data_IF_345417784651
#
_entry.id   IF_345417784651
#
_cell.length_a   1.000
_cell.length_b   1.000
_cell.length_c   1.000
_cell.angle_alpha   90.00
_cell.angle_beta   90.00
_cell.angle_gamma   90.00
#
_symmetry.space_group_name_H-M   'P 1'
#
loop_
_entity.id
_entity.type
_entity.pdbx_description
1 polymer ?
#
# COMPACT_ATOMS: atom_id res chain seq x y z
N UNK A 1 -10.72 -2.93 -27.52
CA UNK A 1 -10.85 -3.70 -26.47
C UNK A 1 -11.34 -4.99 -25.95
N UNK A 2 -11.90 -5.66 -27.07
CA UNK A 2 -12.74 -6.97 -27.37
C UNK A 2 -11.62 -7.88 -27.52
N UNK A 3 -10.40 -7.59 -27.96
CA UNK A 3 -9.55 -8.66 -28.60
C UNK A 3 -8.78 -8.88 -27.44
N UNK A 4 -8.70 -7.92 -26.43
CA UNK A 4 -7.73 -7.94 -25.06
C UNK A 4 -8.63 -8.59 -23.99
N UNK A 5 -9.69 -8.46 -24.06
CA UNK A 5 -10.61 -9.46 -23.07
C UNK A 5 -10.28 -11.24 -23.01
N UNK A 6 -10.12 -11.53 -24.46
CA UNK A 6 -9.79 -13.07 -24.96
C UNK A 6 -8.42 -13.15 -24.05
N UNK A 7 -7.84 -12.23 -23.20
CA UNK A 7 -6.17 -12.62 -23.12
C UNK A 7 -6.35 -13.58 -21.72
N UNK A 8 -5.33 -14.52 -21.23
CA UNK A 8 -5.46 -15.38 -20.17
C UNK A 8 -4.73 -14.37 -19.08
N UNK A 9 -4.92 -14.05 -17.72
CA UNK A 9 -6.19 -14.96 -17.42
C UNK A 9 -7.61 -14.34 -17.68
N UNK A 10 -8.55 -15.10 -17.76
CA UNK A 10 -9.93 -14.40 -18.25
C UNK A 10 -10.39 -13.41 -17.02
N UNK A 11 -11.13 -12.66 -17.66
CA UNK A 11 -11.64 -11.42 -16.59
C UNK A 11 -10.31 -10.68 -16.70
N UNK A 12 -9.42 -10.26 -17.59
CA UNK A 12 -8.12 -9.50 -17.01
C UNK A 12 -8.75 -8.28 -18.41
N UNK A 13 -8.50 -7.39 -18.21
CA UNK A 13 -9.15 -6.12 -18.74
C UNK A 13 -10.61 -5.95 -18.69
N UNK A 14 -11.42 -6.55 -17.83
CA UNK A 14 -12.96 -6.11 -17.70
C UNK A 14 -12.81 -4.42 -17.19
N UNK A 15 -13.84 -3.69 -17.06
CA UNK A 15 -14.17 -2.64 -17.35
C UNK A 15 -14.94 -2.63 -15.75
N UNK A 16 -15.64 -3.85 -15.44
CA UNK A 16 -16.11 -3.66 -14.20
C UNK A 16 -16.61 -5.01 -13.53
N UNK A 17 -16.88 -5.10 -12.44
CA UNK A 17 -17.02 -6.76 -11.83
C UNK A 17 -17.70 -7.42 -12.67
N UNK A 18 -18.77 -7.07 -12.75
CA UNK A 18 -20.28 -7.60 -13.71
C UNK A 18 -19.28 -8.38 -15.05
N UNK A 19 -18.87 -7.58 -15.58
CA UNK A 19 -17.49 -7.92 -16.87
C UNK A 19 -16.63 -8.68 -16.49
N UNK A 20 -15.94 -8.60 -15.31
CA UNK A 20 -14.66 -9.80 -15.20
C UNK A 20 -15.20 -11.25 -14.48
N UNK A 21 -16.08 -11.16 -13.84
CA UNK A 21 -17.14 -12.58 -13.43
C UNK A 21 -17.35 -13.30 -14.86
N UNK A 22 -18.35 -12.47 -15.93
CA UNK A 22 -19.03 -12.69 -17.44
C UNK A 22 -18.07 -13.65 -18.09
N UNK A 23 -16.99 -12.66 -17.88
CA UNK A 23 -15.93 -13.14 -18.95
C UNK A 23 -15.26 -14.90 -18.52
N UNK A 24 -15.10 -14.95 -17.31
CA UNK A 24 -14.60 -16.55 -16.35
C UNK A 24 -15.68 -17.10 -16.38
N UNK A 25 -16.89 -16.95 -16.37
CA UNK A 25 -18.15 -18.02 -16.44
C UNK A 25 -18.04 -18.30 -18.04
N UNK A 26 -18.02 -17.54 -19.02
CA UNK A 26 -18.10 -18.00 -20.40
C UNK A 26 -16.67 -18.73 -20.97
N UNK A 27 -15.67 -18.45 -20.40
CA UNK A 27 -14.68 -19.11 -20.72
C UNK A 27 -14.52 -20.80 -19.80
N UNK A 28 -15.60 -20.78 -18.88
CA UNK A 28 -16.02 -21.99 -18.64
C UNK A 28 -16.73 -22.75 -18.98
N UNK A 29 -17.54 -22.18 -20.04
CA UNK A 29 -19.31 -22.45 -20.27
C UNK A 29 -19.90 -22.78 -19.35
N UNK A 30 -20.24 -22.12 -18.20
CA UNK A 30 -21.19 -21.45 -17.58
C UNK A 30 -22.05 -20.20 -17.28
N UNK A 31 -21.96 -19.70 -18.35
CA UNK A 31 -22.86 -18.05 -18.53
C UNK A 31 -24.02 -18.73 -19.30
N UNK A 32 -25.06 -19.23 -18.57
CA UNK A 32 -26.48 -19.25 -18.65
C UNK A 32 -27.20 -18.46 -18.59
N UNK A 33 -28.44 -18.41 -18.82
CA UNK A 33 -29.42 -17.07 -18.53
C UNK A 33 -29.67 -16.74 -17.50
N UNK A 34 -30.13 -17.63 -15.87
CA UNK A 34 -29.82 -17.11 -14.53
C UNK A 34 -28.32 -16.50 -14.10
N UNK A 35 -27.55 -17.11 -14.99
CA UNK A 35 -26.14 -16.86 -14.35
C UNK A 35 -26.04 -15.77 -14.47
N UNK A 36 -25.74 -15.08 -16.19
CA UNK A 36 -26.19 -13.74 -16.46
C UNK A 36 -27.28 -12.69 -16.11
N UNK A 37 -28.43 -13.04 -15.37
CA UNK A 37 -28.57 -12.10 -14.68
C UNK A 37 -28.38 -12.05 -13.48
N UNK A 38 -28.16 -13.18 -12.35
CA UNK A 38 -27.48 -13.09 -11.12
C UNK A 38 -26.05 -11.87 -11.19
N UNK A 39 -25.42 -12.03 -12.76
CA UNK A 39 -24.02 -11.54 -12.56
C UNK A 39 -24.08 -9.70 -12.60
N UNK A 40 -25.89 -9.53 -13.93
CA UNK A 40 -26.34 -8.20 -13.82
C UNK A 40 -26.91 -7.29 -12.51
N UNK A 41 -27.06 -8.39 -11.36
CA UNK A 41 -27.67 -7.63 -9.91
C UNK A 41 -26.87 -8.34 -8.83
N UNK A 42 -25.17 -8.02 -8.88
CA UNK A 42 -24.41 -8.57 -7.80
C UNK A 42 -24.65 -7.34 -6.63
N UNK A 43 -25.50 -6.53 -6.93
CA UNK A 43 -25.66 -5.46 -5.68
C UNK A 43 -26.78 -6.26 -4.33
N UNK A 44 -27.80 -7.07 -5.38
CA UNK A 44 -28.81 -7.83 -4.26
C UNK A 44 -27.99 -9.14 -3.47
N UNK A 45 -26.93 -9.60 -4.46
CA UNK A 45 -26.07 -10.40 -3.67
C UNK A 45 -25.05 -9.89 -2.27
N UNK A 46 -24.89 -8.68 -2.55
CA UNK A 46 -23.72 -8.12 -1.73
C UNK A 46 -24.85 -8.06 -0.74
N UNK A 47 -26.19 -7.46 -1.09
CA UNK A 47 -27.16 -7.03 0.57
C UNK A 47 -27.78 -8.51 0.73
N UNK A 48 -27.36 -9.71 0.39
CA UNK A 48 -27.95 -10.57 0.59
C UNK A 48 -29.73 -11.02 0.53
N UNK A 49 -30.17 -10.03 -0.50
CA UNK A 49 -31.75 -10.13 -1.11
C UNK A 49 -32.10 -11.88 -1.78
N UNK A 50 -31.71 -12.45 -1.08
CA UNK A 50 -31.93 -14.06 -2.18
C UNK A 50 -33.37 -14.04 -2.63
N UNK A 51 -34.34 -13.36 -1.78
CA UNK A 51 -36.00 -13.81 -2.10
C UNK A 51 -35.85 -13.23 -3.92
N UNK A 52 -35.45 -11.88 -4.18
CA UNK A 52 -35.91 -10.98 -4.82
C UNK A 52 -34.66 -11.69 -6.18
N UNK A 53 -33.82 -12.62 -5.85
CA UNK A 53 -32.31 -13.11 -6.46
C UNK A 53 -33.16 -14.28 -7.13
N UNK A 54 -33.78 -15.27 -6.50
CA UNK A 54 -34.25 -16.35 -6.92
C UNK A 54 -35.58 -15.90 -8.11
N UNK A 55 -36.39 -15.05 -7.59
CA UNK A 55 -37.34 -14.66 -8.94
C UNK A 55 -36.61 -13.56 -10.04
N UNK A 56 -35.70 -13.10 -10.50
CA UNK A 56 -34.94 -12.76 -11.40
C UNK A 56 -34.40 -13.16 -12.06
N UNK A 57 -33.52 -14.90 -11.63
CA UNK A 57 -32.76 -15.57 -12.18
C UNK A 57 -33.64 -17.30 -12.39
N UNK A 58 -34.83 -16.66 -12.20
CA UNK A 58 -36.08 -17.88 -12.11
C UNK A 58 -35.61 -18.85 -11.67
N UNK A 59 -35.40 -19.20 -10.94
CA UNK A 59 -34.40 -20.46 -9.77
C UNK A 59 -34.95 -20.76 -8.26
N UNK A 60 -35.22 -22.35 -8.53
CA UNK A 60 -35.09 -22.46 -6.86
C UNK A 60 -34.27 -22.12 -5.87
N UNK A 61 -34.45 -22.78 -4.89
CA UNK A 61 -33.41 -22.34 -3.63
C UNK A 61 -31.82 -23.19 -3.95
N UNK A 62 -31.96 -24.55 -4.54
CA UNK A 62 -30.88 -25.74 -4.81
C UNK A 62 -30.20 -24.86 -5.75
N UNK A 63 -30.51 -24.90 -7.08
CA UNK A 63 -29.85 -24.03 -7.56
C UNK A 63 -29.39 -22.63 -7.83
N UNK A 64 -30.22 -21.68 -6.77
CA UNK A 64 -29.08 -20.62 -6.70
C UNK A 64 -28.44 -20.94 -5.19
N UNK A 65 -27.83 -21.68 -4.54
CA UNK A 65 -27.00 -22.01 -3.61
C UNK A 65 -25.85 -22.49 -4.37
N UNK A 66 -26.15 -23.47 -5.94
CA UNK A 66 -25.19 -24.03 -6.59
C UNK A 66 -24.31 -22.61 -7.47
N UNK A 67 -25.30 -21.41 -7.89
CA UNK A 67 -24.77 -20.36 -8.66
C UNK A 67 -24.07 -20.01 -8.10
N UNK A 68 -24.48 -19.52 -6.32
CA UNK A 68 -23.73 -19.01 -5.51
C UNK A 68 -22.30 -19.20 -5.24
N UNK A 69 -22.03 -20.95 -5.11
CA UNK A 69 -20.85 -21.51 -4.78
C UNK A 69 -19.86 -21.03 -5.64
N UNK A 70 -19.93 -21.30 -7.35
CA UNK A 70 -19.74 -21.39 -8.79
C UNK A 70 -19.10 -19.48 -8.48
N UNK A 71 -19.91 -18.53 -8.42
CA UNK A 71 -18.99 -17.16 -8.37
C UNK A 71 -18.60 -17.11 -7.09
N UNK A 72 -18.57 -18.00 -6.34
CA UNK A 72 -17.34 -17.28 -4.90
C UNK A 72 -16.22 -18.60 -5.34
N UNK A 73 -15.53 -19.41 -6.14
CA UNK A 73 -14.90 -19.66 -6.79
C UNK A 73 -14.11 -18.95 -8.20
N UNK A 74 -14.61 -17.86 -8.55
CA UNK A 74 -14.04 -16.87 -9.28
C UNK A 74 -12.98 -16.17 -8.78
N UNK A 75 -12.16 -15.12 -9.89
CA UNK A 75 -11.15 -14.49 -9.26
C UNK A 75 -12.07 -12.92 -9.55
N UNK A 76 -12.31 -12.28 -8.58
CA UNK A 76 -12.96 -11.09 -8.93
C UNK A 76 -11.91 -9.83 -9.21
N UNK A 77 -10.12 -10.47 -9.17
CA UNK A 77 -9.53 -9.48 -9.76
C UNK A 77 -8.01 -10.07 -10.05
N UNK A 78 -8.49 -10.96 -11.05
CA UNK A 78 -7.00 -11.32 -11.83
C UNK A 78 -6.07 -10.98 -12.16
N UNK A 79 -5.72 -9.51 -12.17
CA UNK A 79 -4.58 -9.03 -12.47
C UNK A 79 -3.94 -8.80 -11.08
N UNK A 80 -3.98 -9.06 -9.79
CA UNK A 80 -3.12 -8.93 -8.48
C UNK A 80 -2.46 -9.94 -8.77
N UNK A 81 -2.36 -11.39 -9.24
CA UNK A 81 -1.45 -12.75 -9.47
C UNK A 81 -0.06 -11.69 -10.56
N UNK A 82 -0.10 -10.40 -10.94
CA UNK A 82 1.01 -10.04 -11.20
C UNK A 82 1.38 -9.11 -10.59
N UNK A 83 0.63 -8.43 -9.15
CA UNK A 83 1.32 -7.17 -8.59
C UNK A 83 2.29 -7.89 -7.29
N UNK A 84 3.21 -8.26 -7.81
CA UNK A 84 4.42 -8.09 -7.38
C UNK A 84 5.12 -6.85 -6.88
N UNK A 85 4.84 -6.04 -6.31
CA UNK A 85 5.79 -5.01 -5.61
C UNK A 85 6.72 -6.06 -4.76
N UNK A 86 8.07 -5.18 -4.75
CA UNK A 86 8.92 -5.61 -3.72
C UNK A 86 8.16 -5.30 -2.42
N UNK A 87 8.07 -6.06 -1.14
CA UNK A 87 8.12 -5.82 0.02
C UNK A 87 8.87 -4.67 0.30
N UNK A 88 8.17 -3.52 0.77
CA UNK A 88 8.62 -2.42 1.64
C UNK A 88 10.10 -3.14 2.43
N UNK A 89 10.98 -3.22 2.42
CA UNK A 89 11.82 -3.78 3.55
C UNK A 89 11.59 -2.75 4.68
N UNK A 90 11.31 -3.06 5.73
CA UNK A 90 11.31 -2.53 6.93
C UNK A 90 12.81 -2.37 7.31
N UNK A 91 13.23 -1.29 7.69
CA UNK A 91 14.71 -1.23 7.97
C UNK A 91 14.29 -0.63 9.47
N UNK A 92 14.95 -1.73 10.18
CA UNK A 92 14.79 -1.43 11.44
C UNK A 92 15.84 -0.73 12.50
N UNK A 93 15.41 0.46 13.54
CA UNK A 93 15.90 1.27 14.01
C UNK A 93 16.99 0.58 14.93
N UNK A 94 16.60 -0.19 15.83
CA UNK A 94 17.88 -1.07 16.24
C UNK A 94 18.47 -2.38 15.50
N UNK A 95 19.46 -3.22 15.69
CA UNK A 95 19.99 -4.46 15.92
C UNK A 95 20.16 -4.85 16.78
N UNK A 96 19.60 -6.13 17.07
CA UNK A 96 20.05 -7.36 18.56
C UNK A 96 20.86 -8.25 17.78
N UNK A 97 21.81 -8.92 18.71
CA UNK A 97 23.27 -9.63 17.85
C UNK A 97 23.36 -10.75 19.27
N UNK A 98 23.66 -12.05 19.36
CA UNK A 98 24.13 -12.42 20.20
C UNK A 98 25.21 -12.44 20.71
N UNK A 99 26.14 -11.86 21.51
CA UNK A 99 27.47 -12.11 21.58
C UNK A 99 28.12 -13.30 21.91
N UNK A 100 29.63 -13.53 22.00
CA UNK A 100 30.11 -15.20 21.98
C UNK A 100 30.38 -15.50 23.43
N UNK A 101 29.84 -14.40 24.50
CA UNK A 101 29.77 -14.85 25.81
C UNK A 101 28.50 -15.08 26.46
N UNK A 102 27.50 -14.97 25.34
CA UNK A 102 25.77 -15.48 25.87
C UNK A 102 25.16 -14.51 26.10
N UNK A 103 25.61 -12.89 25.89
CA UNK A 103 24.85 -11.82 25.80
C UNK A 103 24.38 -11.21 25.01
N UNK A 104 23.47 -10.32 25.10
CA UNK A 104 23.21 -9.72 23.59
C UNK A 104 23.70 -8.34 23.58
N UNK A 105 24.27 -7.97 22.31
CA UNK A 105 24.50 -6.74 21.79
C UNK A 105 23.39 -6.37 21.09
N UNK A 106 22.83 -4.81 21.52
CA UNK A 106 21.82 -4.20 21.16
C UNK A 106 23.13 -2.93 20.41
N UNK A 107 22.52 -2.54 19.29
CA UNK A 107 22.95 -1.57 18.73
C UNK A 107 22.16 -0.54 17.58
N UNK A 108 21.75 0.45 17.53
CA UNK A 108 21.25 1.72 16.91
C UNK A 108 21.65 1.72 15.34
N UNK A 109 20.85 1.32 14.74
CA UNK A 109 20.99 1.76 13.10
C UNK A 109 21.51 2.74 13.22
N UNK A 110 22.79 3.30 12.88
CA UNK A 110 23.07 4.48 12.21
C UNK A 110 22.67 4.97 10.73
N UNK A 111 22.48 4.32 10.01
CA UNK A 111 21.47 4.31 8.66
C UNK A 111 20.39 4.95 8.46
N UNK A 112 19.44 4.83 9.69
CA UNK A 112 17.96 5.48 10.00
C UNK A 112 18.19 6.66 11.01
N UNK A 113 19.48 7.05 11.12
CA UNK A 113 19.97 8.33 12.31
C UNK A 113 20.06 9.24 10.89
N UNK A 114 19.23 10.44 11.02
CA UNK A 114 19.18 11.79 9.93
C UNK A 114 20.76 12.71 10.73
N UNK A 115 21.28 12.43 9.94
CA UNK A 115 22.94 13.05 9.70
C UNK A 115 22.52 14.91 9.25
N UNK A 116 23.09 15.64 10.51
CA UNK A 116 22.87 16.92 10.11
C UNK A 116 24.58 17.43 10.02
N UNK A 117 25.00 18.37 9.70
CA UNK A 117 26.24 19.19 9.60
C UNK A 117 25.83 20.80 9.66
N UNK A 118 26.70 21.48 10.58
CA UNK A 118 26.63 22.98 10.34
C UNK A 118 27.99 23.14 9.75
N UNK A 119 27.63 24.01 8.72
CA UNK A 119 28.55 25.02 8.00
C UNK A 119 29.27 25.99 8.63
N UNK A 120 30.21 25.70 9.39
CA UNK A 120 30.63 27.14 10.18
C UNK A 120 31.32 27.63 9.52
N UNK A 121 32.11 27.19 8.26
CA UNK A 121 32.84 27.95 7.56
C UNK A 121 31.79 28.99 6.69
N UNK A 122 30.62 28.41 6.37
CA UNK A 122 29.77 29.44 5.36
C UNK A 122 28.75 30.87 6.17
N UNK A 123 28.74 30.37 7.63
CA UNK A 123 28.55 30.88 8.78
C UNK A 123 29.48 32.00 8.83
N UNK A 124 30.95 31.42 8.60
CA UNK A 124 32.26 32.74 8.97
C UNK A 124 32.03 33.66 7.43
N UNK A 125 32.15 32.96 6.73
CA UNK A 125 31.99 33.67 5.56
C UNK A 125 30.98 35.04 4.99
N UNK A 126 30.20 34.77 5.45
CA UNK A 126 28.30 35.49 5.40
C UNK A 126 28.56 36.59 6.42
N UNK A 127 29.05 36.22 7.62
CA UNK A 127 28.71 36.95 8.55
C UNK A 127 29.90 38.07 8.64
N UNK A 128 31.19 37.57 7.68
CA UNK A 128 31.99 38.91 7.83
C UNK A 128 31.82 39.62 6.44
N UNK A 129 30.92 39.75 5.43
CA UNK A 129 29.97 40.78 4.94
C UNK A 129 28.50 41.01 5.40
N UNK A 130 28.27 40.88 6.26
CA UNK A 130 27.34 41.79 6.92
C UNK A 130 27.44 43.23 8.20
N UNK A 131 26.63 44.00 7.35
CA UNK A 131 27.48 45.10 8.15
C UNK A 131 26.36 45.70 9.10
N UNK A 132 24.27 45.26 8.68
CA UNK A 132 23.88 45.43 9.62
C UNK A 132 23.42 45.19 10.69
N UNK A 133 23.29 45.60 12.07
CA UNK A 133 22.70 44.95 13.40
C UNK A 133 22.10 43.97 13.10
N UNK A 134 20.66 44.32 12.48
CA UNK A 134 19.52 43.02 12.36
C UNK A 134 19.90 42.09 11.48
N UNK A 135 20.64 42.07 10.68
CA UNK A 135 21.54 41.01 9.45
C UNK A 135 22.30 40.03 10.75
N UNK A 136 22.82 40.65 11.19
CA UNK A 136 23.57 39.81 12.20
C UNK A 136 23.24 38.92 13.04
N UNK A 137 21.51 39.49 14.01
CA UNK A 137 21.32 39.20 15.34
C UNK A 137 20.60 38.35 14.59
N UNK A 138 19.85 38.19 13.31
CA UNK A 138 19.17 36.68 11.99
C UNK A 138 20.56 35.95 12.23
N UNK A 139 21.64 36.35 11.58
CA UNK A 139 22.75 35.29 11.45
C UNK A 139 23.05 34.34 13.01
N UNK A 140 23.11 34.92 13.71
CA UNK A 140 23.31 34.49 15.01
C UNK A 140 22.32 33.41 15.97
N UNK A 141 20.84 33.57 15.74
CA UNK A 141 19.61 33.06 16.03
C UNK A 141 19.64 31.79 14.81
N UNK A 142 19.92 31.48 13.65
CA UNK A 142 20.08 30.67 12.79
C UNK A 142 21.12 29.95 13.20
N UNK A 143 22.27 30.46 13.62
CA UNK A 143 23.47 29.45 13.67
C UNK A 143 23.18 28.77 15.08
N UNK A 144 22.25 29.38 16.09
CA UNK A 144 22.07 28.90 17.61
C UNK A 144 20.77 27.71 17.41
N UNK A 145 19.91 28.04 16.55
CA UNK A 145 18.74 27.40 15.99
C UNK A 145 19.55 25.61 15.30
N UNK A 146 20.53 25.98 14.46
CA UNK A 146 21.04 24.72 14.05
C UNK A 146 22.10 23.68 14.84
N UNK A 147 22.55 24.48 16.22
CA UNK A 147 23.34 23.96 16.91
C UNK A 147 22.42 23.11 17.75
N UNK A 148 21.06 24.06 18.54
CA UNK A 148 20.57 23.43 18.91
C UNK A 148 19.37 21.79 18.27
N UNK A 149 19.42 22.20 17.09
CA UNK A 149 18.70 20.90 16.81
C UNK A 149 19.68 19.65 16.26
N UNK A 150 21.19 20.16 16.12
CA UNK A 150 22.39 18.86 16.25
C UNK A 150 22.31 18.44 17.74
N UNK A 151 21.72 18.92 18.49
CA UNK A 151 22.17 18.47 20.24
C UNK A 151 20.80 17.69 20.23
N UNK A 152 19.46 18.47 19.99
CA UNK A 152 18.30 17.41 19.89
C UNK A 152 18.43 16.03 19.54
N UNK A 153 19.07 16.11 18.04
CA UNK A 153 18.58 14.49 17.36
C UNK A 153 20.07 13.92 17.71
N UNK A 154 21.31 14.31 18.70
CA UNK A 154 22.02 13.46 19.23
C UNK A 154 21.30 12.58 20.32
N UNK A 155 20.89 13.78 21.18
CA UNK A 155 19.72 13.40 22.70
C UNK A 155 18.60 12.62 22.24
N UNK A 156 17.99 12.28 20.83
CA UNK A 156 17.47 11.43 20.36
C UNK A 156 17.75 9.80 19.81
N UNK A 157 19.16 9.74 19.72
CA UNK A 157 19.72 8.64 19.53
C UNK A 157 20.25 8.67 20.49
N UNK A 158 20.60 9.03 21.67
CA UNK A 158 21.08 8.14 22.69
C UNK A 158 19.92 7.78 23.66
N UNK A 159 18.33 8.27 23.64
CA UNK A 159 17.37 7.98 24.36
C UNK A 159 16.64 7.05 24.03
N UNK A 160 16.76 6.40 22.46
CA UNK A 160 16.65 4.86 21.96
C UNK A 160 17.24 3.73 22.20
#
# INVERSE_FOLDING_TARGET
LGSCQSFEPAGLFARDLAECLSLQLQARDRLDPAMKALVANLELLARRDFQTLKRICGVDEEDLLDMLAEIRALDPRPGLAFSGGASDAIVADVEVRAANDGSWAVELNADTLPRVLVDNVYFARVSSHTKDQAEKDFLAECLQNANWLTRSLDQRAKTI
#
